data_IF_682179698451
#
_entry.id   IF_682179698451
#
_cell.length_a   1.000
_cell.length_b   1.000
_cell.length_c   1.000
_cell.angle_alpha   90.00
_cell.angle_beta   90.00
_cell.angle_gamma   90.00
#
_symmetry.space_group_name_H-M   'P 1'
#
loop_
_entity.id
_entity.type
_entity.pdbx_description
1 polymer ?
#
# COMPACT_ATOMS: atom_id res chain seq x y z
N UNK A 1 24.24 -7.36 -17.44
CA UNK A 1 24.50 -8.00 -17.02
C UNK A 1 23.20 -9.14 -17.36
N UNK A 2 23.46 -10.33 -17.76
CA UNK A 2 22.16 -11.06 -17.65
C UNK A 2 22.01 -12.07 -16.17
N UNK A 3 20.43 -12.18 -16.13
CA UNK A 3 19.81 -13.03 -14.81
C UNK A 3 19.53 -14.44 -15.60
N UNK A 4 20.39 -15.53 -15.24
CA UNK A 4 20.09 -16.78 -15.66
C UNK A 4 19.10 -17.73 -14.47
N UNK A 5 18.05 -18.19 -15.01
CA UNK A 5 17.04 -18.76 -13.40
C UNK A 5 16.76 -19.78 -14.34
N UNK A 6 17.38 -21.52 -14.20
CA UNK A 6 16.91 -22.79 -14.54
C UNK A 6 15.93 -22.75 -13.66
N UNK A 7 14.76 -22.79 -13.53
CA UNK A 7 13.28 -23.05 -12.47
C UNK A 7 12.60 -23.24 -13.27
N UNK A 8 11.46 -24.37 -13.71
CA UNK A 8 10.32 -24.34 -14.33
C UNK A 8 9.24 -23.44 -13.47
N UNK A 9 9.31 -23.16 -12.30
CA UNK A 9 8.34 -22.52 -11.73
C UNK A 9 8.80 -21.21 -12.02
N UNK A 10 9.53 -20.70 -12.07
CA UNK A 10 9.85 -18.90 -12.40
C UNK A 10 9.25 -19.20 -13.74
N UNK A 11 9.78 -19.90 -14.32
CA UNK A 11 9.05 -19.76 -16.51
C UNK A 11 7.89 -19.94 -16.08
N UNK A 12 7.03 -20.62 -15.77
CA UNK A 12 5.33 -20.86 -15.36
C UNK A 12 4.86 -19.22 -14.85
N UNK A 13 5.70 -18.87 -13.77
CA UNK A 13 5.08 -17.55 -13.27
C UNK A 13 5.37 -16.83 -14.52
N UNK A 14 6.39 -16.45 -14.53
CA UNK A 14 6.91 -15.34 -15.60
C UNK A 14 6.00 -15.28 -16.80
N UNK A 15 5.61 -16.47 -17.18
CA UNK A 15 4.47 -16.52 -18.72
C UNK A 15 2.98 -16.01 -18.18
N UNK A 16 2.86 -16.10 -17.32
CA UNK A 16 1.59 -15.97 -16.63
C UNK A 16 1.10 -14.59 -16.83
N UNK A 17 2.40 -14.11 -15.99
CA UNK A 17 2.74 -12.55 -15.77
C UNK A 17 2.30 -11.92 -17.04
N UNK A 18 3.48 -12.19 -17.56
CA UNK A 18 3.42 -11.46 -19.12
C UNK A 18 1.87 -11.68 -19.94
N UNK A 19 1.11 -12.83 -19.81
CA UNK A 19 -0.42 -13.27 -20.23
C UNK A 19 -1.00 -11.83 -19.77
N UNK A 20 -1.11 -12.21 -18.65
CA UNK A 20 -1.92 -10.82 -18.13
C UNK A 20 -1.39 -9.53 -18.05
N UNK A 21 -0.79 -9.15 -18.01
CA UNK A 21 0.35 -7.69 -18.45
C UNK A 21 0.25 -7.46 -19.52
N UNK A 22 0.82 -7.83 -20.59
CA UNK A 22 1.04 -7.97 -22.23
C UNK A 22 2.65 -7.24 -22.21
N UNK A 23 3.05 -7.53 -20.84
CA UNK A 23 4.78 -6.71 -20.89
C UNK A 23 5.50 -8.26 -21.27
N UNK A 24 7.02 -7.96 -21.50
CA UNK A 24 8.05 -8.90 -22.26
C UNK A 24 8.31 -9.65 -20.94
N UNK A 25 9.29 -10.92 -21.24
CA UNK A 25 9.60 -11.45 -20.13
C UNK A 25 10.46 -10.88 -19.21
N UNK A 26 11.36 -10.19 -19.80
CA UNK A 26 12.12 -9.34 -18.98
C UNK A 26 11.23 -7.87 -18.25
N UNK A 27 10.67 -7.53 -18.64
CA UNK A 27 9.83 -6.30 -17.89
C UNK A 27 9.07 -6.60 -17.09
N UNK A 28 8.29 -7.95 -17.08
CA UNK A 28 7.61 -8.93 -16.02
C UNK A 28 8.24 -8.88 -14.47
N UNK A 29 9.72 -9.69 -15.45
CA UNK A 29 10.68 -9.69 -14.07
C UNK A 29 11.41 -8.66 -13.42
N UNK A 30 11.69 -8.00 -14.20
CA UNK A 30 12.16 -6.60 -13.76
C UNK A 30 11.35 -6.07 -12.71
N UNK A 31 10.18 -5.90 -13.10
CA UNK A 31 8.87 -5.30 -12.27
C UNK A 31 8.47 -5.98 -10.99
N UNK A 32 8.77 -7.25 -11.39
CA UNK A 32 8.40 -8.84 -10.07
C UNK A 32 9.25 -8.40 -8.84
N UNK A 33 10.54 -8.31 -9.49
CA UNK A 33 11.98 -7.94 -8.03
C UNK A 33 11.85 -6.41 -7.82
N UNK A 34 11.41 -5.47 -8.50
CA UNK A 34 11.23 -4.10 -7.95
C UNK A 34 10.09 -4.06 -6.63
N UNK A 35 9.03 -4.71 -7.18
CA UNK A 35 7.66 -3.99 -6.34
C UNK A 35 8.00 -5.33 -4.97
N UNK A 36 8.49 -6.24 -5.29
CA UNK A 36 9.01 -7.03 -4.13
C UNK A 36 9.95 -6.37 -2.94
N UNK A 37 10.85 -5.93 -3.71
CA UNK A 37 11.92 -5.05 -3.31
C UNK A 37 11.16 -4.19 -2.14
N UNK A 38 10.63 -2.94 -2.83
CA UNK A 38 10.14 -2.26 -2.06
C UNK A 38 9.01 -2.67 -1.24
N UNK A 39 8.38 -4.02 -1.35
CA UNK A 39 7.06 -4.55 -0.04
C UNK A 39 8.15 -5.04 1.52
N UNK A 40 9.68 -5.63 0.64
CA UNK A 40 10.69 -5.57 1.57
C UNK A 40 11.64 -4.72 1.85
N UNK A 41 11.56 -3.61 1.72
CA UNK A 41 12.46 -2.67 1.69
C UNK A 41 12.23 -1.54 3.01
N UNK A 42 11.06 -1.55 3.63
CA UNK A 42 10.41 -1.51 4.68
C UNK A 42 11.16 -2.11 5.49
N UNK A 43 12.28 -1.81 6.16
CA UNK A 43 12.72 -2.44 7.73
C UNK A 43 11.37 -2.11 8.47
N UNK A 44 10.81 -3.26 9.21
CA UNK A 44 9.58 -2.73 10.22
C UNK A 44 9.79 -1.81 11.06
N UNK A 45 9.30 -0.63 11.09
CA UNK A 45 9.25 0.83 11.61
C UNK A 45 9.86 0.54 13.24
N UNK A 46 10.33 0.90 13.71
CA UNK A 46 10.67 1.07 15.26
C UNK A 46 9.65 1.63 15.80
N UNK A 47 9.20 1.67 16.97
CA UNK A 47 7.74 1.77 17.63
C UNK A 47 8.48 3.39 17.75
N UNK A 48 9.68 4.00 17.86
CA UNK A 48 9.90 5.44 18.05
C UNK A 48 9.62 5.85 16.15
N UNK A 49 10.03 5.19 15.52
CA UNK A 49 9.58 5.93 14.15
C UNK A 49 8.05 5.93 13.74
N UNK A 50 7.14 4.70 14.22
CA UNK A 50 6.00 4.82 14.25
C UNK A 50 5.16 6.07 15.39
N UNK A 51 5.57 6.10 16.10
CA UNK A 51 5.15 7.15 17.23
C UNK A 51 5.47 8.95 16.37
N UNK A 52 6.88 8.48 15.88
CA UNK A 52 7.42 9.72 14.89
C UNK A 52 6.26 10.25 14.28
N UNK A 53 5.51 9.05 13.12
CA UNK A 53 4.95 9.07 12.16
C UNK A 53 3.74 9.32 12.63
N UNK A 54 3.27 9.11 13.46
CA UNK A 54 1.59 9.16 14.36
C UNK A 54 1.41 10.68 14.56
N UNK A 55 2.49 11.15 15.14
CA UNK A 55 2.52 12.78 15.81
C UNK A 55 2.63 13.79 14.45
N UNK A 56 3.80 13.25 13.47
CA UNK A 56 3.43 13.76 11.95
C UNK A 56 1.80 14.00 11.50
N UNK A 57 1.30 12.75 11.85
CA UNK A 57 -0.33 13.20 10.89
C UNK A 57 -1.11 13.43 12.38
N UNK A 58 -0.82 13.40 13.04
CA UNK A 58 -1.59 14.92 13.95
C UNK A 58 -1.45 15.89 13.86
N UNK A 59 -0.34 16.20 13.73
CA UNK A 59 -0.04 17.59 13.55
C UNK A 59 -0.59 18.59 11.70
N UNK A 60 -0.35 17.10 11.54
CA UNK A 60 -1.03 17.61 9.92
C UNK A 60 -2.05 17.96 9.89
N UNK A 61 -3.35 16.76 10.60
CA UNK A 61 -4.52 16.70 11.07
C UNK A 61 -5.36 18.14 11.89
N UNK A 62 -4.80 18.38 12.58
CA UNK A 62 -4.77 19.61 13.48
C UNK A 62 -4.81 20.82 13.03
N UNK A 63 -4.53 20.77 11.70
CA UNK A 63 -4.14 22.74 10.71
C UNK A 63 -5.38 22.18 9.96
N UNK A 64 -5.88 21.21 10.14
CA UNK A 64 -6.74 21.21 8.92
C UNK A 64 -8.71 21.98 9.53
N UNK A 65 -9.15 22.88 8.71
CA UNK A 65 -10.18 23.45 8.43
C UNK A 65 -11.55 22.19 9.33
N UNK A 66 -12.09 23.28 9.88
CA UNK A 66 -13.09 22.09 10.38
C UNK A 66 -14.40 22.38 9.23
N UNK A 67 -15.06 21.34 8.80
CA UNK A 67 -15.46 21.49 7.43
C UNK A 67 -17.42 21.55 8.16
N UNK A 68 -17.46 20.51 8.72
CA UNK A 68 -18.50 20.05 9.97
C UNK A 68 -18.25 20.20 10.94
N UNK A 69 -18.87 21.25 11.88
CA UNK A 69 -18.99 21.26 13.33
C UNK A 69 -19.53 20.53 13.95
N UNK A 70 -20.37 19.81 13.43
CA UNK A 70 -21.76 18.53 14.08
C UNK A 70 -21.00 17.42 14.67
N UNK A 71 -21.46 16.97 16.22
CA UNK A 71 -21.05 16.09 16.59
C UNK A 71 -21.14 14.51 15.70
N UNK A 72 -20.15 13.71 15.80
CA UNK A 72 -19.64 12.04 14.89
C UNK A 72 -20.94 11.80 15.04
N UNK A 73 -21.63 11.41 16.34
CA UNK A 73 -22.64 10.96 16.52
C UNK A 73 -24.30 11.48 15.25
N UNK A 74 -24.17 13.22 15.23
CA UNK A 74 -25.13 13.74 14.95
C UNK A 74 -24.82 13.44 13.00
N UNK A 75 -23.62 13.08 12.88
CA UNK A 75 -23.49 12.58 11.46
C UNK A 75 -23.67 11.68 10.96
N UNK A 76 -23.01 10.36 11.61
CA UNK A 76 -23.30 8.92 11.47
C UNK A 76 -24.92 8.45 11.83
N UNK A 77 -25.48 8.88 12.74
CA UNK A 77 -26.34 8.11 13.25
C UNK A 77 -27.97 9.18 13.30
N UNK A 78 -29.12 8.88 13.23
CA UNK A 78 -30.33 9.10 13.33
C UNK A 78 -31.01 9.75 14.53
N UNK A 79 -32.09 10.08 14.83
CA UNK A 79 -32.52 10.38 16.25
C UNK A 79 -33.06 8.76 16.91
N UNK A 80 -32.82 7.99 16.28
CA UNK A 80 -33.34 6.37 16.40
C UNK A 80 -31.96 5.44 16.60
N UNK A 81 -30.88 6.14 16.55
CA UNK A 81 -29.80 5.56 16.45
C UNK A 81 -28.95 4.65 15.90
N UNK A 82 -29.74 4.68 14.51
CA UNK A 82 -29.73 3.94 13.35
C UNK A 82 -28.97 4.31 12.34
N UNK A 83 -27.66 3.89 11.59
CA UNK A 83 -26.98 4.25 10.60
C UNK A 83 -27.57 5.46 9.73
N UNK A 84 -27.49 6.86 9.08
CA UNK A 84 -27.88 7.41 8.17
C UNK A 84 -27.67 6.70 6.80
#
# INVERSE_FOLDING_TARGET
MSLYIRNAEADRLARQLTERTGETLTEAVVVALRERLERTSAKPRTPEEKMAFMRMLQERSAKLPVLDPRDPDDILYDEYGLPK
#
